data_IF_225257127855
#
_entry.id   IF_225257127855
#
_cell.length_a   1.000
_cell.length_b   1.000
_cell.length_c   1.000
_cell.angle_alpha   90.00
_cell.angle_beta   90.00
_cell.angle_gamma   90.00
#
_symmetry.space_group_name_H-M   'P 1'
#
loop_
_entity.id
_entity.type
_entity.pdbx_description
1 polymer ?
#
# COMPACT_ATOMS: atom_id res chain seq x y z
N UNK A 1 -18.38 21.84 1.26
CA UNK A 1 -18.57 22.82 0.33
C UNK A 1 -18.16 22.01 -1.24
N UNK A 2 -19.04 21.69 -1.99
CA UNK A 2 -18.45 21.17 -2.98
C UNK A 2 -17.57 21.02 -3.73
N UNK A 3 -16.78 19.95 -3.59
CA UNK A 3 -14.90 20.08 -4.25
C UNK A 3 -14.88 20.50 -5.83
N UNK A 4 -14.30 21.10 -6.02
CA UNK A 4 -14.26 21.85 -7.26
C UNK A 4 -12.84 22.35 -8.15
N UNK A 5 -12.42 22.26 -9.21
CA UNK A 5 -11.29 22.42 -10.03
C UNK A 5 -10.56 23.57 -9.27
N UNK A 6 -11.66 24.92 -8.59
CA UNK A 6 -11.11 26.08 -8.51
C UNK A 6 -11.10 26.07 -6.91
N UNK A 7 -11.76 25.02 -6.19
CA UNK A 7 -11.24 25.15 -4.65
C UNK A 7 -9.67 24.28 -4.73
N UNK A 8 -9.43 23.29 -5.43
CA UNK A 8 -8.70 22.75 -5.15
C UNK A 8 -7.41 23.22 -5.91
N UNK A 9 -7.33 23.45 -7.09
CA UNK A 9 -5.95 25.08 -7.39
C UNK A 9 -5.70 25.83 -5.73
N UNK A 10 -6.91 26.60 -5.43
CA UNK A 10 -6.39 27.25 -4.78
C UNK A 10 -6.10 27.01 -3.52
N UNK A 11 -6.48 25.28 -3.12
CA UNK A 11 -5.74 24.94 -2.01
C UNK A 11 -4.33 24.31 -2.03
N UNK A 12 -3.98 23.79 -3.15
CA UNK A 12 -2.50 23.06 -3.62
C UNK A 12 -1.35 24.54 -3.45
N UNK A 13 -2.13 25.76 -3.88
CA UNK A 13 -1.27 27.18 -4.10
C UNK A 13 -1.13 27.20 -2.63
N UNK A 14 -2.44 27.44 -1.24
CA UNK A 14 -2.32 27.48 -0.03
C UNK A 14 -1.37 26.78 0.85
N UNK A 15 -1.50 25.63 0.35
CA UNK A 15 -0.75 24.32 0.90
C UNK A 15 1.33 24.99 0.99
N UNK A 16 1.02 25.28 -0.24
CA UNK A 16 2.68 25.76 -0.14
C UNK A 16 2.85 27.23 0.18
N UNK A 17 2.12 27.64 0.53
CA UNK A 17 2.42 28.76 1.24
C UNK A 17 2.47 30.11 0.27
N UNK A 18 2.04 30.09 -1.10
CA UNK A 18 2.55 30.96 -2.12
C UNK A 18 1.51 32.00 -1.98
N UNK A 19 1.60 32.57 -2.26
CA UNK A 19 0.81 34.44 -2.84
C UNK A 19 0.49 33.85 -4.86
N UNK A 20 -1.01 34.62 -4.66
CA UNK A 20 -1.61 34.21 -6.14
C UNK A 20 -0.61 35.03 -7.24
N UNK A 21 0.21 35.94 -7.02
CA UNK A 21 1.23 36.68 -7.36
C UNK A 21 2.66 35.48 -8.00
N UNK A 22 3.17 34.68 -6.90
CA UNK A 22 4.00 33.73 -6.77
C UNK A 22 3.53 33.00 -7.77
N UNK A 23 2.40 32.00 -7.51
CA UNK A 23 1.76 30.90 -8.09
C UNK A 23 1.81 31.41 -9.55
N UNK A 24 1.32 32.24 -9.87
CA UNK A 24 1.14 32.97 -11.05
C UNK A 24 2.37 33.12 -12.14
N UNK A 25 3.21 33.94 -11.43
CA UNK A 25 4.91 33.84 -12.19
C UNK A 25 4.74 32.08 -12.35
N UNK A 26 5.01 31.06 -11.69
CA UNK A 26 5.65 30.18 -11.76
C UNK A 26 4.58 29.07 -12.94
N UNK A 27 3.92 29.21 -12.82
CA UNK A 27 2.44 28.97 -13.74
C UNK A 27 2.83 29.63 -15.21
N UNK A 28 3.28 30.79 -15.37
CA UNK A 28 3.81 31.41 -16.50
C UNK A 28 1.98 31.86 -17.13
N UNK A 29 1.33 32.41 -16.17
CA UNK A 29 0.10 33.24 -16.31
C UNK A 29 -0.09 34.82 -15.60
N UNK A 30 -0.76 35.61 -15.85
CA UNK A 30 -0.77 37.00 -14.99
C UNK A 30 -1.59 36.55 -13.26
N UNK A 31 -1.60 37.07 -12.48
CA UNK A 31 -2.13 37.19 -11.18
C UNK A 31 -3.27 37.24 -11.60
N UNK A 32 -3.64 38.23 -12.10
CA UNK A 32 -5.60 38.13 -12.39
C UNK A 32 -5.58 36.68 -13.09
N UNK A 33 -5.36 36.62 -13.98
CA UNK A 33 -5.99 35.25 -14.89
C UNK A 33 -5.71 34.14 -13.72
N UNK A 34 -4.71 33.84 -12.73
CA UNK A 34 -5.08 32.74 -11.58
C UNK A 34 -5.81 32.83 -10.30
N UNK A 35 -6.26 34.29 -10.43
CA UNK A 35 -7.62 34.44 -9.46
C UNK A 35 -8.89 34.22 -10.55
N UNK A 36 -9.21 34.36 -11.35
CA UNK A 36 -10.44 34.11 -12.32
C UNK A 36 -10.33 32.70 -12.00
N UNK A 37 -9.11 31.35 -12.55
CA UNK A 37 -9.23 30.08 -12.16
C UNK A 37 -9.74 29.70 -10.85
N UNK A 38 -9.03 30.17 -9.62
CA UNK A 38 -9.07 30.13 -8.35
C UNK A 38 -10.71 30.21 -7.92
N UNK A 39 -10.87 30.92 -8.42
CA UNK A 39 -12.58 31.63 -7.89
C UNK A 39 -14.15 31.34 -9.06
N UNK A 40 -13.15 30.01 -9.83
CA UNK A 40 -14.43 29.55 -10.96
C UNK A 40 -14.71 30.58 -11.75
N UNK A 41 -14.14 31.57 -11.87
CA UNK A 41 -14.86 33.14 -12.87
C UNK A 41 -14.52 32.39 -14.32
N UNK A 42 -13.50 31.63 -14.48
CA UNK A 42 -13.24 31.29 -15.72
C UNK A 42 -12.54 30.18 -16.28
N UNK A 43 -12.55 29.50 -17.27
CA UNK A 43 -12.47 27.83 -17.17
C UNK A 43 -10.46 28.15 -17.75
N UNK A 44 -9.77 26.78 -17.21
CA UNK A 44 -8.69 26.92 -18.00
C UNK A 44 -8.66 26.00 -18.96
N UNK A 45 -7.45 26.16 -19.41
CA UNK A 45 -7.06 24.98 -20.71
C UNK A 45 -6.30 23.78 -20.69
N UNK A 46 -6.41 23.26 -21.33
CA UNK A 46 -5.49 21.80 -21.45
C UNK A 46 -4.28 22.05 -21.13
N UNK A 47 -3.23 23.69 -21.55
CA UNK A 47 -2.22 23.66 -21.30
C UNK A 47 -1.35 23.73 -19.66
N UNK A 48 -2.38 24.62 -19.39
CA UNK A 48 -2.85 24.83 -18.27
C UNK A 48 -2.55 23.93 -16.88
N UNK A 49 -3.77 23.14 -17.27
CA UNK A 49 -4.21 21.74 -16.14
C UNK A 49 -2.92 21.07 -16.12
N UNK A 50 -2.11 20.83 -17.55
CA UNK A 50 -0.99 20.08 -17.18
C UNK A 50 0.33 20.80 -16.45
N UNK A 51 0.38 21.99 -16.63
CA UNK A 51 1.50 22.72 -16.21
C UNK A 51 1.20 22.88 -14.56
N UNK A 52 0.01 23.19 -14.12
CA UNK A 52 -0.40 23.36 -13.02
C UNK A 52 -0.60 21.59 -12.08
N UNK A 53 -0.38 20.74 -12.54
CA UNK A 53 -0.60 19.19 -11.99
C UNK A 53 1.06 19.16 -12.08
N UNK A 54 1.94 19.65 -13.00
CA UNK A 54 3.15 18.77 -12.87
C UNK A 54 4.10 19.96 -11.65
N UNK A 55 3.26 21.21 -11.52
CA UNK A 55 3.89 21.96 -11.02
C UNK A 55 3.34 21.70 -9.08
N UNK A 56 1.97 21.66 -9.09
CA UNK A 56 1.77 21.43 -7.61
C UNK A 56 1.89 19.54 -6.86
N UNK A 57 2.71 19.05 -8.22
CA UNK A 57 3.21 17.52 -7.93
C UNK A 57 1.97 16.60 -7.48
N UNK A 58 1.25 16.73 -8.80
CA UNK A 58 -0.57 15.96 -8.88
C UNK A 58 -0.88 15.72 -9.40
N UNK A 59 -2.14 14.93 -9.74
CA UNK A 59 -2.52 14.32 -11.08
C UNK A 59 -3.41 15.41 -11.53
N UNK A 60 -4.02 15.25 -13.13
CA UNK A 60 -4.81 15.97 -13.52
C UNK A 60 -6.19 16.06 -13.05
N UNK A 61 -6.50 14.12 -12.93
CA UNK A 61 -7.52 13.64 -11.88
C UNK A 61 -7.68 14.41 -10.65
N UNK A 62 -6.79 14.28 -10.41
CA UNK A 62 -6.69 15.36 -8.92
C UNK A 62 -6.92 16.81 -9.00
N UNK A 63 -6.84 17.10 -9.94
CA UNK A 63 -7.03 19.07 -10.18
C UNK A 63 -7.87 18.91 -10.27
N UNK A 64 -8.81 17.78 -11.15
CA UNK A 64 -10.31 17.84 -12.06
C UNK A 64 -10.98 17.10 -11.35
N UNK A 65 -11.10 16.69 -9.94
CA UNK A 65 -12.18 16.32 -9.46
C UNK A 65 -12.35 14.99 -9.37
N UNK A 66 -11.80 14.03 -10.72
CA UNK A 66 -11.91 13.07 -10.84
C UNK A 66 -11.40 12.03 -9.85
N UNK A 67 -10.75 12.01 -8.61
CA UNK A 67 -9.82 11.23 -7.96
C UNK A 67 -9.68 12.11 -6.70
N UNK A 68 -9.34 11.46 -5.23
CA UNK A 68 -9.23 12.24 -3.89
C UNK A 68 -7.94 11.95 -4.28
N UNK A 69 -6.82 11.38 -4.79
CA UNK A 69 -5.60 10.83 -4.82
C UNK A 69 -5.32 11.78 -5.45
N UNK A 70 -3.81 12.55 -4.63
CA UNK A 70 -3.16 13.42 -5.38
C UNK A 70 -2.21 12.70 -6.22
N UNK A 71 -1.71 11.55 -6.14
CA UNK A 71 -0.72 11.14 -6.75
C UNK A 71 -1.56 10.06 -7.85
N UNK A 72 -2.97 10.02 -7.60
CA UNK A 72 -3.47 8.71 -8.69
C UNK A 72 -3.16 7.14 -8.21
N UNK A 73 -3.39 6.23 -8.56
CA UNK A 73 -2.78 5.00 -8.17
C UNK A 73 -1.72 4.69 -8.84
N UNK A 74 -0.71 5.25 -10.12
CA UNK A 74 -0.24 4.60 -10.36
C UNK A 74 1.30 5.34 -9.95
N UNK A 75 1.10 6.54 -9.11
CA UNK A 75 2.53 7.09 -8.99
C UNK A 75 3.02 6.79 -7.47
N UNK A 76 1.86 6.50 -6.49
CA UNK A 76 1.77 5.77 -5.68
C UNK A 76 2.44 4.44 -5.31
N UNK A 77 2.32 3.67 -5.98
CA UNK A 77 3.06 2.36 -6.13
C UNK A 77 4.14 2.23 -6.95
N UNK A 78 4.97 3.57 -7.54
CA UNK A 78 6.21 3.36 -8.15
C UNK A 78 6.25 3.52 -9.60
N UNK A 79 4.90 3.31 -10.05
CA UNK A 79 4.48 2.86 -11.98
C UNK A 79 5.02 3.90 -12.98
N UNK A 80 6.19 4.85 -12.49
CA UNK A 80 6.01 6.06 -13.08
C UNK A 80 7.97 5.43 -14.03
N UNK A 81 8.34 5.02 -15.16
CA UNK A 81 9.06 4.46 -15.49
C UNK A 81 9.34 3.36 -16.11
N UNK A 82 9.00 3.03 -16.79
CA UNK A 82 10.03 1.19 -17.28
C UNK A 82 9.24 0.60 -16.59
N UNK A 83 9.06 -0.24 -17.67
CA UNK A 83 9.12 -1.90 -17.22
C UNK A 83 9.88 -2.38 -16.42
N UNK A 84 10.16 -2.21 -14.93
CA UNK A 84 10.66 -2.60 -14.46
C UNK A 84 11.37 -3.99 -14.71
N UNK A 85 12.11 -4.03 -14.60
CA UNK A 85 13.10 -5.77 -15.28
C UNK A 85 12.65 -6.87 -13.67
N UNK A 86 12.08 -7.86 -13.64
CA UNK A 86 10.88 -8.52 -13.28
C UNK A 86 12.27 -9.14 -12.22
N UNK A 87 14.27 -8.79 -12.07
CA UNK A 87 14.60 -9.10 -11.45
C UNK A 87 14.82 -8.55 -9.93
N UNK A 88 14.65 -7.46 -10.19
CA UNK A 88 14.70 -6.11 -8.57
C UNK A 88 12.86 -6.41 -7.83
N UNK A 89 13.15 -6.59 -6.83
CA UNK A 89 11.57 -6.57 -5.92
C UNK A 89 11.41 -5.15 -6.01
N UNK A 90 9.79 -5.14 -6.63
CA UNK A 90 9.50 -3.66 -6.08
C UNK A 90 8.04 -4.06 -6.34
N UNK A 91 7.24 -2.90 -5.96
CA UNK A 91 5.81 -3.01 -5.65
C UNK A 91 5.31 -3.61 -7.02
N UNK A 92 5.69 -3.49 -8.39
CA UNK A 92 4.87 -4.21 -9.38
C UNK A 92 5.57 -4.71 -9.80
N UNK A 93 6.75 -5.66 -9.59
CA UNK A 93 7.10 -7.16 -9.59
C UNK A 93 5.93 -7.67 -8.20
N UNK A 94 5.53 -7.30 -7.21
CA UNK A 94 4.30 -7.79 -6.07
C UNK A 94 3.33 -8.10 -7.14
N UNK A 95 2.95 -7.17 -7.17
CA UNK A 95 1.53 -8.02 -8.06
C UNK A 95 1.59 -8.30 -9.92
N UNK A 96 2.69 -8.43 -9.94
CA UNK A 96 3.11 -9.13 -11.07
C UNK A 96 3.05 -10.79 -10.84
N UNK A 97 4.10 -10.76 -9.86
CA UNK A 97 3.78 -11.99 -8.85
C UNK A 97 2.70 -12.48 -8.58
N UNK A 98 1.51 -11.68 -7.77
CA UNK A 98 0.21 -11.95 -7.56
C UNK A 98 -1.00 -11.85 -8.90
N UNK A 99 -0.18 -11.90 -9.56
CA UNK A 99 -1.06 -12.00 -11.24
C UNK A 99 -0.79 -13.54 -11.70
N UNK A 100 0.51 -13.83 -11.90
CA UNK A 100 0.81 -14.86 -12.06
C UNK A 100 0.69 -15.86 -11.77
N UNK A 101 0.37 -16.16 -10.08
CA UNK A 101 0.28 -16.63 -8.90
C UNK A 101 -1.20 -17.24 -9.32
N UNK A 102 -2.12 -15.93 -9.46
CA UNK A 102 -3.18 -16.20 -10.05
C UNK A 102 -3.62 -16.99 -11.20
N UNK A 103 -2.88 -16.95 -12.11
CA UNK A 103 -3.14 -17.40 -13.43
C UNK A 103 -2.52 -18.72 -13.47
N UNK A 104 -1.47 -19.16 -12.35
CA UNK A 104 -1.33 -20.62 -12.18
C UNK A 104 -1.98 -21.43 -11.94
N UNK A 105 -3.00 -20.87 -11.06
CA UNK A 105 -3.79 -21.48 -9.69
C UNK A 105 -5.06 -21.63 -10.68
N UNK A 106 -5.25 -21.20 -12.10
CA UNK A 106 -6.40 -21.46 -12.96
C UNK A 106 -7.98 -21.21 -12.34
N UNK A 107 -7.53 -20.23 -11.03
CA UNK A 107 -8.62 -20.01 -10.55
C UNK A 107 -9.90 -18.47 -10.70
N UNK A 108 -11.00 -18.80 -11.61
CA UNK A 108 -11.80 -17.74 -11.85
C UNK A 108 -12.87 -17.70 -10.86
N UNK A 109 -12.63 -18.45 -10.25
CA UNK A 109 -13.83 -18.41 -8.76
C UNK A 109 -13.99 -17.35 -7.90
N UNK A 110 -14.85 -16.82 -7.94
CA UNK A 110 -15.34 -15.60 -7.11
C UNK A 110 -14.74 -15.76 -5.66
N UNK A 111 -15.26 -16.46 -5.05
CA UNK A 111 -14.88 -16.69 -3.47
C UNK A 111 -13.47 -16.96 -3.26
N UNK A 112 -12.31 -17.92 -3.94
CA UNK A 112 -10.81 -17.45 -4.39
C UNK A 112 -10.66 -15.74 -4.32
N UNK A 113 -11.22 -15.07 -5.10
CA UNK A 113 -10.61 -14.09 -5.20
C UNK A 113 -10.93 -13.05 -4.08
N UNK A 114 -12.53 -13.07 -3.75
CA UNK A 114 -12.77 -12.73 -2.19
C UNK A 114 -11.82 -12.93 -1.05
N UNK A 115 -11.69 -14.46 -0.92
CA UNK A 115 -10.67 -14.79 0.32
C UNK A 115 -8.87 -14.16 0.35
N UNK A 116 -9.01 -14.24 -1.04
CA UNK A 116 -7.61 -13.64 -1.22
C UNK A 116 -7.35 -11.68 -0.97
N UNK A 117 -8.48 -11.53 -1.32
CA UNK A 117 -8.48 -9.88 -0.89
C UNK A 117 -8.80 -9.63 0.62
N UNK A 118 -9.77 -10.70 1.08
CA UNK A 118 -9.43 -10.44 2.71
C UNK A 118 -8.22 -10.64 3.43
N UNK A 119 -7.75 -11.84 3.04
CA UNK A 119 -6.00 -12.02 3.17
C UNK A 119 -4.96 -10.86 2.74
N UNK A 120 -5.35 -10.39 2.15
CA UNK A 120 -4.94 -8.94 1.87
C UNK A 120 -4.82 -7.57 2.85
N UNK A 121 -6.51 -7.98 3.05
CA UNK A 121 -6.94 -6.73 3.76
C UNK A 121 -6.63 -6.76 5.49
N UNK A 122 -6.37 -8.52 5.92
CA UNK A 122 -5.65 -8.49 7.22
C UNK A 122 -4.46 -8.05 7.58
N UNK A 123 -3.65 -8.74 6.37
CA UNK A 123 -2.30 -8.19 6.38
C UNK A 123 -1.73 -6.53 6.34
N UNK A 124 -2.56 -5.81 5.25
CA UNK A 124 -2.46 -4.15 5.72
C UNK A 124 -3.33 -3.76 7.07
N UNK A 125 -4.06 -4.20 7.43
CA UNK A 125 -4.69 -4.06 8.70
C UNK A 125 -3.64 -4.40 10.04
N UNK A 126 -2.96 -5.01 9.62
CA UNK A 126 -1.78 -5.72 10.55
C UNK A 126 -1.13 -4.76 10.88
N UNK A 127 -0.04 -3.87 9.56
CA UNK A 127 0.61 -2.84 9.49
C UNK A 127 0.13 -1.65 9.72
N UNK A 128 -1.17 -1.17 9.65
CA UNK A 128 -1.99 0.51 9.95
C UNK A 128 -2.12 -0.02 11.48
N UNK A 129 -2.21 -0.89 12.51
CA UNK A 129 -1.86 -0.95 13.93
C UNK A 129 -1.23 -0.96 14.04
N UNK A 130 0.37 -1.26 13.96
CA UNK A 130 1.61 -0.61 13.83
C UNK A 130 1.83 0.57 13.50
N UNK A 131 1.25 1.16 12.53
CA UNK A 131 1.69 2.52 11.83
C UNK A 131 1.09 3.47 13.55
N UNK A 132 -0.16 3.49 13.64
CA UNK A 132 -1.01 4.25 14.68
C UNK A 132 -0.24 3.77 15.89
N UNK A 133 -0.25 2.85 16.31
CA UNK A 133 0.48 3.00 17.86
C UNK A 133 2.07 2.92 17.84
N UNK A 134 2.67 3.64 16.82
CA UNK A 134 4.10 4.58 16.54
C UNK A 134 3.60 5.80 16.29
N UNK A 135 2.69 6.31 15.96
CA UNK A 135 2.30 7.31 15.91
C UNK A 135 2.84 7.89 14.44
N UNK A 136 2.86 7.09 13.48
CA UNK A 136 3.25 7.37 12.11
C UNK A 136 1.56 7.23 11.18
N UNK A 137 0.78 6.92 12.00
CA UNK A 137 -0.80 7.31 11.60
C UNK A 137 -1.95 7.67 12.63
N UNK A 138 -2.86 8.36 11.67
CA UNK A 138 -3.79 9.12 13.01
C UNK A 138 -4.45 7.83 13.84
N UNK A 139 -4.77 8.21 14.79
CA UNK A 139 -5.41 7.29 15.66
C UNK A 139 -7.39 7.41 15.75
N UNK A 140 -7.62 8.29 14.96
CA UNK A 140 -8.86 8.19 14.75
C UNK A 140 -9.30 7.87 13.65
N UNK A 141 -8.57 7.02 12.48
CA UNK A 141 -8.68 6.37 11.34
C UNK A 141 -8.95 4.94 11.69
N UNK A 142 -8.98 4.58 13.27
CA UNK A 142 -9.47 3.29 14.14
C UNK A 142 -10.20 3.35 14.83
N UNK A 143 -11.78 2.79 15.02
CA UNK A 143 -12.61 2.32 16.17
C UNK A 143 -11.57 1.85 17.33
N UNK A 144 -11.05 2.42 18.24
CA UNK A 144 -10.81 1.47 19.30
C UNK A 144 -11.94 0.46 19.92
N UNK A 145 -10.98 -0.58 19.98
CA UNK A 145 -12.17 -1.89 20.37
C UNK A 145 -11.58 -2.94 19.32
N UNK A 146 -11.14 -2.98 17.82
CA UNK A 146 -10.46 -4.01 17.31
C UNK A 146 -8.72 -4.05 17.73
N UNK A 147 -8.73 -5.05 18.83
CA UNK A 147 -6.94 -5.37 19.03
C UNK A 147 -7.34 -6.27 17.59
N UNK A 148 -6.14 -6.88 17.37
CA UNK A 148 -5.67 -8.02 16.09
C UNK A 148 -4.50 -8.41 16.99
N UNK A 149 -4.38 -9.17 18.24
CA UNK A 149 -3.40 -9.50 18.56
C UNK A 149 -2.21 -10.68 17.74
N UNK A 150 -1.27 -10.98 18.10
CA UNK A 150 -0.44 -11.82 17.52
C UNK A 150 -0.69 -13.14 17.35
N UNK A 151 -1.79 -13.94 17.87
CA UNK A 151 -2.04 -15.13 17.81
C UNK A 151 -3.33 -15.14 16.73
N UNK A 152 -4.07 -14.22 17.01
CA UNK A 152 -5.60 -14.33 16.26
C UNK A 152 -4.90 -13.77 14.98
N UNK A 153 -3.79 -12.92 14.46
CA UNK A 153 -3.69 -12.54 13.24
C UNK A 153 -3.18 -13.57 12.76
N UNK A 154 -2.16 -14.64 13.05
CA UNK A 154 -1.54 -15.56 12.47
C UNK A 154 -2.45 -16.73 12.36
N UNK A 155 -3.62 -17.27 13.11
CA UNK A 155 -4.30 -17.92 12.78
C UNK A 155 -5.41 -17.33 11.79
N UNK A 156 -5.59 -16.10 11.65
CA UNK A 156 -6.82 -15.66 10.41
C UNK A 156 -5.85 -15.99 9.48
N UNK A 157 -4.82 -15.54 9.27
CA UNK A 157 -4.05 -15.75 7.99
C UNK A 157 -3.82 -17.62 7.37
N UNK A 158 -3.39 -17.91 8.09
CA UNK A 158 -3.68 -19.14 8.32
C UNK A 158 -4.96 -20.18 7.77
N UNK A 159 -5.58 -19.86 8.51
CA UNK A 159 -7.11 -20.36 8.29
C UNK A 159 -7.83 -20.04 7.03
N UNK A 160 -7.67 -18.45 6.24
CA UNK A 160 -7.34 -18.37 4.99
C UNK A 160 -6.75 -18.88 4.04
N UNK A 161 -5.71 -19.02 4.22
CA UNK A 161 -4.48 -19.70 3.24
C UNK A 161 -4.97 -21.32 2.85
N UNK A 162 -5.41 -22.28 3.64
CA UNK A 162 -5.92 -23.48 4.01
C UNK A 162 -7.63 -23.26 2.96
N UNK A 163 -8.40 -22.54 3.26
CA UNK A 163 -9.02 -22.38 2.85
C UNK A 163 -9.12 -21.82 1.13
N UNK A 164 -7.90 -21.27 0.44
CA UNK A 164 -7.97 -20.79 -0.55
C UNK A 164 -6.84 -21.52 -1.00
N UNK A 165 -6.51 -22.59 -0.57
CA UNK A 165 -5.65 -23.74 -1.58
C UNK A 165 -6.24 -24.81 -1.29
N UNK A 166 -7.35 -25.12 -0.51
CA UNK A 166 -7.97 -26.48 -0.07
C UNK A 166 -6.40 -27.88 0.39
N UNK A 167 -6.15 -27.00 1.07
CA UNK A 167 -4.69 -28.09 0.96
C UNK A 167 -5.33 -27.99 2.82
N UNK A 168 -4.76 -29.72 2.90
CA UNK A 168 -4.57 -30.07 4.41
C UNK A 168 -3.43 -29.32 5.12
N UNK A 169 -3.59 -28.93 6.29
CA UNK A 169 -2.55 -28.62 7.05
C UNK A 169 -1.67 -29.19 7.47
N UNK A 170 -0.58 -29.64 6.52
CA UNK A 170 0.49 -30.08 6.70
C UNK A 170 1.81 -29.17 6.51
N UNK A 171 2.95 -29.58 7.41
CA UNK A 171 4.01 -28.77 7.12
C UNK A 171 4.98 -29.28 5.61
N UNK A 172 4.34 -27.43 4.73
CA UNK A 172 5.41 -28.09 3.61
C UNK A 172 6.54 -27.28 3.76
N UNK A 173 7.36 -28.81 2.83
CA UNK A 173 8.60 -28.77 3.49
C UNK A 173 9.06 -28.91 1.65
N UNK A 174 8.95 -28.13 0.67
CA UNK A 174 9.49 -28.01 -0.74
C UNK A 174 10.77 -27.44 -0.49
N UNK A 175 11.24 -28.60 -1.37
CA UNK A 175 12.28 -28.11 -1.53
C UNK A 175 12.60 -26.84 -2.39
N UNK A 176 13.22 -26.11 -2.72
CA UNK A 176 13.10 -24.77 -3.31
C UNK A 176 13.83 -24.73 -4.92
N UNK A 177 13.89 -25.17 -5.85
CA UNK A 177 14.10 -24.97 -7.57
C UNK A 177 13.72 -24.93 -8.64
N UNK A 178 14.00 -23.40 -9.38
CA UNK A 178 12.60 -23.39 -10.21
C UNK A 178 12.87 -24.50 -11.09
N UNK A 179 11.92 -25.03 -11.78
CA UNK A 179 11.63 -25.33 -12.82
C UNK A 179 11.60 -24.47 -13.76
N UNK A 180 12.11 -25.18 -15.56
CA UNK A 180 11.85 -23.69 -16.68
C UNK A 180 10.84 -23.38 -16.96
N UNK A 181 10.26 -22.08 -17.31
CA UNK A 181 9.15 -21.68 -17.15
C UNK A 181 8.47 -21.19 -16.00
N UNK A 182 8.33 -20.54 -15.04
CA UNK A 182 8.40 -19.63 -13.98
C UNK A 182 8.69 -18.25 -13.89
N UNK A 183 7.43 -17.79 -14.06
CA UNK A 183 8.10 -16.10 -14.27
C UNK A 183 8.67 -15.36 -13.27
N UNK A 184 9.87 -14.45 -13.84
CA UNK A 184 10.86 -13.98 -13.37
C UNK A 184 10.19 -13.01 -11.89
N UNK A 185 8.97 -12.48 -11.99
CA UNK A 185 8.52 -11.86 -10.61
C UNK A 185 8.15 -13.28 -9.41
N UNK A 186 8.01 -13.82 -10.17
CA UNK A 186 7.53 -14.89 -8.90
C UNK A 186 9.02 -15.37 -8.50
N UNK A 187 10.03 -15.62 -9.46
CA UNK A 187 11.46 -16.14 -8.44
C UNK A 187 11.55 -14.92 -7.72
N UNK A 188 11.78 -13.60 -8.30
CA UNK A 188 12.53 -12.72 -7.36
C UNK A 188 11.91 -12.41 -6.05
N UNK A 189 10.33 -12.75 -5.70
CA UNK A 189 9.24 -12.16 -5.18
C UNK A 189 9.71 -13.60 -3.92
N UNK A 190 9.85 -14.97 -4.41
CA UNK A 190 9.91 -15.87 -3.31
C UNK A 190 11.83 -15.74 -3.05
N UNK A 191 12.68 -15.71 -3.80
CA UNK A 191 13.68 -15.72 -3.54
C UNK A 191 13.94 -14.14 -2.06
N UNK A 192 13.66 -12.94 -2.46
CA UNK A 192 13.53 -11.85 -1.11
C UNK A 192 13.04 -12.75 0.35
N UNK A 193 11.60 -13.31 -0.17
CA UNK A 193 10.39 -13.69 0.75
C UNK A 193 11.68 -15.01 1.94
N UNK A 194 12.22 -16.27 0.97
CA UNK A 194 13.17 -16.88 1.73
C UNK A 194 14.51 -16.38 1.96
N UNK A 195 15.09 -15.16 1.57
CA UNK A 195 16.16 -14.47 2.26
C UNK A 195 15.69 -13.41 3.58
N UNK A 196 14.74 -13.03 3.49
CA UNK A 196 14.11 -12.08 4.52
C UNK A 196 13.87 -12.95 5.95
N UNK A 197 13.60 -14.17 5.05
CA UNK A 197 13.30 -15.44 6.33
C UNK A 197 14.51 -16.11 7.12
N UNK A 198 15.44 -16.32 5.89
CA UNK A 198 16.65 -17.55 6.46
C UNK A 198 17.45 -15.84 7.73
N UNK A 199 17.30 -14.68 7.38
CA UNK A 199 18.46 -13.80 8.04
C UNK A 199 17.33 -13.35 9.65
N UNK A 200 16.03 -13.93 9.04
CA UNK A 200 15.21 -13.44 10.70
C UNK A 200 14.72 -15.16 11.28
N UNK A 201 15.51 -16.15 10.52
CA UNK A 201 15.42 -17.34 12.09
C UNK A 201 16.02 -17.41 13.21
N UNK A 202 16.69 -16.90 13.45
CA UNK A 202 17.97 -16.45 14.44
C UNK A 202 16.98 -15.72 15.63
N UNK A 203 16.69 -14.15 14.73
CA UNK A 203 15.82 -13.61 15.35
C UNK A 203 14.42 -13.76 15.72
N UNK A 204 13.59 -14.48 14.88
CA UNK A 204 12.59 -15.07 15.58
C UNK A 204 12.74 -15.59 16.46
N UNK A 205 13.50 -17.20 16.42
CA UNK A 205 13.76 -18.04 17.47
C UNK A 205 13.83 -17.02 19.10
N UNK A 206 14.91 -16.07 18.83
CA UNK A 206 14.87 -15.24 20.01
C UNK A 206 14.31 -14.82 20.55
N UNK A 207 13.23 -13.92 19.60
CA UNK A 207 12.03 -12.80 19.98
C UNK A 207 10.92 -14.05 20.52
N UNK A 208 10.82 -15.25 19.98
CA UNK A 208 9.81 -16.37 20.58
C UNK A 208 10.11 -16.88 21.87
N UNK A 209 11.47 -17.48 21.82
CA UNK A 209 12.11 -17.73 22.75
C UNK A 209 12.03 -17.02 24.18
N UNK A 210 12.34 -15.46 23.95
CA UNK A 210 12.36 -14.67 25.18
C UNK A 210 11.31 -14.47 25.74
N UNK A 211 9.82 -14.51 24.63
CA UNK A 211 8.47 -14.58 24.70
C UNK A 211 7.86 -15.54 25.68
N UNK A 212 8.09 -16.78 24.76
CA UNK A 212 7.76 -17.91 25.93
C UNK A 212 8.34 -18.04 27.42
N UNK A 213 10.07 -17.22 27.86
CA UNK A 213 9.99 -17.03 28.90
C UNK A 213 9.50 -16.48 29.89
N UNK A 214 9.00 -15.26 29.47
CA UNK A 214 8.28 -13.99 30.14
C UNK A 214 6.95 -14.41 30.69
N UNK A 215 6.29 -15.29 29.69
CA UNK A 215 4.72 -15.86 29.88
C UNK A 215 5.19 -16.84 31.40
N UNK A 216 6.32 -17.43 31.11
CA UNK A 216 6.22 -18.72 31.90
C UNK A 216 6.47 -18.34 33.58
N UNK A 217 7.03 -17.23 33.47
CA UNK A 217 7.72 -16.29 34.80
C UNK A 217 6.36 -15.74 35.03
N UNK A 218 5.57 -15.16 34.39
CA UNK A 218 4.59 -14.40 35.09
C UNK A 218 3.31 -15.32 35.50
N UNK A 219 3.55 -16.47 35.09
CA UNK A 219 2.61 -17.54 35.50
C UNK A 219 2.80 -18.58 36.75
N UNK A 220 4.04 -18.48 36.83
CA UNK A 220 4.94 -18.50 37.81
C UNK A 220 4.32 -18.01 39.26
N UNK A 221 4.40 -16.60 39.24
CA UNK A 221 3.89 -15.33 39.92
C UNK A 221 2.53 -15.41 40.43
N UNK A 222 1.48 -15.51 39.24
CA UNK A 222 0.52 -15.87 39.61
C UNK A 222 0.00 -16.86 40.14
N UNK A 223 0.28 -17.98 40.16
CA UNK A 223 -0.13 -19.26 40.70
C UNK A 223 -0.99 -19.05 42.24
N UNK A 224 -1.46 -18.70 42.74
CA UNK A 224 -2.56 -18.66 43.71
C UNK A 224 -3.94 -18.94 43.45
#
# INVERSE_FOLDING_TARGET
MLDSFASRLSDLRKQRDLSQKEAAQALGVSQALLSHYENGIRECGLDFIAKAAKFYGVTCDYLLCASNSKYGFFETLDFRNELEDDSVLTNATIYRAAGALREALGNTNEDFVRQTLVLYSICIYRVFLFAVSKGRAPANWIKVGCALDFEMYLNAVDSLLLLILDVPAKKINLKYDFEQGVPECLKTVIDAAHDALADRVDLLSDIMTKRFFKDSEDYKKTGK
#
